data_IF_212078855761
#
_entry.id   IF_212078855761
#
_cell.length_a   1.000
_cell.length_b   1.000
_cell.length_c   1.000
_cell.angle_alpha   90.00
_cell.angle_beta   90.00
_cell.angle_gamma   90.00
#
_symmetry.space_group_name_H-M   'P 1'
#
loop_
_entity.id
_entity.type
_entity.pdbx_description
1 polymer ?
#
# COMPACT_ATOMS: atom_id res chain seq x y z
N UNK A 1 -5.79 -4.12 -18.11
CA UNK A 1 -6.32 -4.99 -19.64
C UNK A 1 -6.39 -6.21 -18.65
N UNK A 2 -6.94 -7.29 -18.88
CA UNK A 2 -7.16 -8.51 -18.21
C UNK A 2 -6.28 -9.54 -19.45
N UNK A 3 -5.68 -10.38 -18.92
CA UNK A 3 -5.65 -11.66 -19.93
C UNK A 3 -6.36 -12.82 -19.91
N UNK A 4 -7.90 -12.88 -20.29
CA UNK A 4 -8.88 -13.76 -20.05
C UNK A 4 -8.36 -15.05 -20.70
N UNK A 5 -7.62 -15.21 -21.49
CA UNK A 5 -7.14 -16.33 -22.29
C UNK A 5 -5.97 -16.61 -21.54
N UNK A 6 -5.52 -16.42 -20.47
CA UNK A 6 -3.78 -17.19 -20.10
C UNK A 6 -4.19 -18.33 -19.95
N UNK A 7 -3.24 -19.44 -19.68
CA UNK A 7 -3.32 -20.43 -19.08
C UNK A 7 -1.67 -21.07 -19.30
N UNK A 8 -1.67 -21.73 -17.89
CA UNK A 8 -0.61 -21.93 -17.07
C UNK A 8 -0.75 -23.45 -16.28
N UNK A 9 0.59 -24.31 -17.43
CA UNK A 9 0.22 -25.60 -17.24
C UNK A 9 -0.78 -25.85 -17.80
N UNK A 10 -1.21 -25.89 -18.72
CA UNK A 10 -2.64 -26.38 -19.23
C UNK A 10 -4.33 -25.49 -18.45
N UNK A 11 -4.26 -24.99 -17.02
CA UNK A 11 -5.24 -24.84 -16.71
C UNK A 11 -5.72 -23.24 -17.14
N UNK A 12 -6.98 -22.73 -17.02
CA UNK A 12 -6.83 -21.47 -17.57
C UNK A 12 -6.51 -20.37 -16.17
N UNK A 13 -6.66 -19.26 -16.28
CA UNK A 13 -5.93 -18.43 -15.28
C UNK A 13 -7.40 -17.93 -15.03
N UNK A 14 -7.90 -17.77 -13.73
CA UNK A 14 -8.88 -17.40 -12.61
C UNK A 14 -8.77 -16.27 -11.95
N UNK A 15 -7.50 -15.56 -12.27
CA UNK A 15 -7.44 -14.21 -11.29
C UNK A 15 -7.52 -13.14 -12.44
N UNK A 16 -8.29 -11.79 -11.63
CA UNK A 16 -8.35 -10.57 -12.74
C UNK A 16 -6.91 -9.54 -12.65
N UNK A 17 -6.06 -9.70 -13.22
CA UNK A 17 -4.73 -8.85 -13.36
C UNK A 17 -4.87 -7.03 -12.99
N UNK A 18 -6.42 -6.66 -13.62
CA UNK A 18 -6.48 -5.51 -12.89
C UNK A 18 -8.12 -5.14 -12.22
N UNK A 19 -8.53 -4.74 -11.12
CA UNK A 19 -9.86 -4.82 -10.50
C UNK A 19 -9.95 -3.26 -10.22
N UNK A 20 -11.18 -2.51 -10.10
CA UNK A 20 -11.48 -1.65 -8.94
C UNK A 20 -13.05 -2.22 -8.38
N UNK A 21 -12.75 -2.34 -6.85
CA UNK A 21 -14.09 -2.56 -6.15
C UNK A 21 -14.51 -1.50 -5.24
N UNK A 22 -15.37 -0.83 -5.39
CA UNK A 22 -16.31 -0.41 -4.62
C UNK A 22 -17.22 -0.46 -3.78
N UNK A 23 -17.41 -0.28 -1.93
CA UNK A 23 -18.03 -1.00 -1.23
C UNK A 23 -18.69 -0.02 -0.68
N UNK A 24 -20.01 -0.20 -0.78
CA UNK A 24 -21.22 1.19 0.39
C UNK A 24 -20.79 0.18 1.82
N UNK A 25 -20.64 0.59 2.86
CA UNK A 25 -21.39 0.15 3.70
C UNK A 25 -22.09 1.04 4.34
N UNK A 26 -23.14 -0.36 5.28
CA UNK A 26 -24.71 -0.09 6.14
C UNK A 26 -24.16 1.10 6.85
N UNK A 27 -23.13 1.44 7.55
CA UNK A 27 -22.99 2.52 8.64
C UNK A 27 -22.14 4.01 7.78
N UNK A 28 -22.72 3.77 6.16
CA UNK A 28 -22.21 5.04 5.05
C UNK A 28 -21.09 5.20 4.93
N UNK A 29 -19.59 4.60 5.06
CA UNK A 29 -18.80 4.58 4.67
C UNK A 29 -18.66 3.90 3.58
N UNK A 30 -17.43 4.38 2.70
CA UNK A 30 -17.29 3.92 1.51
C UNK A 30 -15.79 3.25 1.84
N UNK A 31 -15.11 2.33 0.73
CA UNK A 31 -13.71 1.80 0.57
C UNK A 31 -13.71 1.92 -1.07
N UNK A 32 -12.48 1.78 -1.34
CA UNK A 32 -12.11 1.57 -2.76
C UNK A 32 -11.02 0.72 -2.59
N UNK A 33 -11.15 -0.32 -3.42
CA UNK A 33 -9.73 -1.07 -3.37
C UNK A 33 -9.43 -1.45 -4.78
N UNK A 34 -8.27 -1.49 -5.51
CA UNK A 34 -7.46 -1.02 -6.75
C UNK A 34 -6.58 -2.36 -6.93
N UNK A 35 -6.67 -3.12 -7.48
CA UNK A 35 -5.34 -4.54 -7.90
C UNK A 35 -4.99 -3.69 -8.94
N UNK A 36 -3.96 -4.46 -9.33
CA UNK A 36 -3.09 -4.04 -10.60
C UNK A 36 -2.19 -5.13 -10.69
N UNK A 37 -1.52 -6.27 -11.40
CA UNK A 37 -0.44 -7.22 -11.08
C UNK A 37 0.28 -6.91 -12.46
N UNK A 38 0.36 -5.89 -13.17
CA UNK A 38 1.09 -5.81 -13.80
C UNK A 38 2.43 -4.48 -13.44
N UNK A 39 2.05 -4.70 -12.36
CA UNK A 39 3.61 -3.76 -11.74
C UNK A 39 4.97 -4.52 -12.04
N UNK A 40 5.79 -3.52 -12.38
CA UNK A 40 7.10 -4.46 -12.49
C UNK A 40 7.46 -4.51 -11.21
N UNK A 41 6.90 -3.70 -10.02
CA UNK A 41 7.74 -3.64 -8.44
C UNK A 41 6.32 -3.79 -7.65
N UNK A 42 6.51 -3.89 -6.61
CA UNK A 42 5.50 -4.33 -5.23
C UNK A 42 4.90 -2.79 -4.54
N UNK A 43 3.80 -2.30 -4.68
CA UNK A 43 3.42 -0.96 -4.30
C UNK A 43 2.17 -1.34 -3.73
N UNK A 44 2.27 -1.13 -2.06
CA UNK A 44 0.91 -1.30 -1.35
C UNK A 44 0.38 0.19 -0.52
N UNK A 45 -0.51 0.10 -0.80
CA UNK A 45 -0.86 0.91 0.23
C UNK A 45 -2.57 1.40 0.79
N UNK A 46 -3.01 1.48 2.15
CA UNK A 46 -3.87 1.32 3.25
C UNK A 46 -4.04 2.97 3.25
N UNK A 47 -5.09 3.70 2.95
CA UNK A 47 -5.31 5.01 3.43
C UNK A 47 -6.61 5.09 4.16
N UNK A 48 -6.69 5.49 4.93
CA UNK A 48 -7.84 5.93 6.33
C UNK A 48 -7.85 6.69 6.71
N UNK A 49 -9.36 7.70 6.43
CA UNK A 49 -9.78 9.02 6.75
C UNK A 49 -10.68 9.10 7.47
N UNK A 50 -10.55 10.13 8.11
CA UNK A 50 -11.87 10.25 9.02
C UNK A 50 -11.58 11.93 9.51
N UNK A 51 -12.97 12.12 10.08
CA UNK A 51 -12.64 13.73 11.43
C UNK A 51 -11.97 14.44 11.44
N UNK A 52 -10.81 13.19 12.06
CA UNK A 52 -9.64 13.67 12.96
C UNK A 52 -8.24 13.11 12.27
N UNK A 53 -8.30 13.67 10.98
CA UNK A 53 -7.28 13.22 10.17
C UNK A 53 -7.55 11.63 9.15
N UNK A 54 -6.28 11.69 8.11
CA UNK A 54 -5.87 10.54 7.51
C UNK A 54 -3.97 9.61 7.93
N UNK A 55 -3.88 8.34 7.96
CA UNK A 55 -3.63 7.23 8.20
C UNK A 55 -3.06 6.70 6.60
N UNK A 56 -2.18 6.84 6.31
CA UNK A 56 -1.24 6.17 5.12
C UNK A 56 -0.41 4.87 5.46
N UNK A 57 -0.64 4.02 5.48
CA UNK A 57 0.42 2.59 5.58
C UNK A 57 1.00 2.30 4.18
N UNK A 58 2.13 2.78 4.15
CA UNK A 58 2.48 2.03 2.36
C UNK A 58 3.17 1.35 2.25
N UNK A 59 3.86 0.43 1.52
CA UNK A 59 4.76 -0.78 1.08
C UNK A 59 5.18 -0.62 -0.27
N UNK A 60 6.75 -1.34 -0.20
CA UNK A 60 7.47 -0.95 -1.69
C UNK A 60 8.27 -2.10 -1.57
N UNK A 61 8.19 -3.09 -2.02
CA UNK A 61 9.22 -4.14 -2.23
C UNK A 61 9.54 -4.19 -3.85
N UNK A 62 11.05 -4.37 -4.34
CA UNK A 62 11.25 -4.75 -5.88
C UNK A 62 11.71 -6.23 -5.31
N UNK A 63 11.43 -7.07 -7.10
CA UNK A 63 11.97 -8.27 -7.33
C UNK A 63 13.30 -8.46 -7.56
N UNK A 64 14.18 -7.16 -7.99
CA UNK A 64 15.56 -7.10 -8.14
C UNK A 64 16.62 -7.42 -6.94
N UNK A 65 17.39 -8.51 -7.11
CA UNK A 65 18.29 -8.73 -6.28
C UNK A 65 18.91 -7.28 -5.54
N UNK A 66 18.70 -7.63 -3.61
CA UNK A 66 19.58 -6.63 -3.35
C UNK A 66 18.84 -5.15 -3.22
N UNK A 67 17.41 -4.85 -3.80
CA UNK A 67 17.27 -3.93 -3.33
C UNK A 67 16.55 -4.10 -2.37
N UNK A 68 16.05 -3.23 -1.29
CA UNK A 68 15.35 -3.02 0.28
C UNK A 68 14.01 -2.64 -0.11
N UNK A 69 13.25 -3.63 0.70
CA UNK A 69 11.95 -3.16 1.23
C UNK A 69 11.68 -1.94 1.70
N UNK A 70 10.32 -1.16 1.69
CA UNK A 70 10.19 -0.19 2.75
C UNK A 70 8.89 -0.48 3.07
N UNK A 71 8.37 0.28 4.09
CA UNK A 71 7.83 0.67 4.85
C UNK A 71 7.40 1.74 5.61
N UNK A 72 6.62 2.31 5.49
CA UNK A 72 6.09 3.73 5.91
C UNK A 72 4.16 3.97 6.51
N UNK A 73 4.47 4.72 7.50
CA UNK A 73 3.17 5.11 8.27
C UNK A 73 3.22 6.49 8.17
N UNK A 74 2.43 7.30 8.02
CA UNK A 74 2.03 8.58 8.08
C UNK A 74 0.75 9.00 8.69
N UNK A 75 1.30 9.81 9.27
CA UNK A 75 0.08 10.38 10.39
C UNK A 75 -0.34 11.74 9.93
N UNK A 76 -1.50 12.41 9.66
CA UNK A 76 -2.06 13.79 9.19
C UNK A 76 -3.06 14.06 10.26
N UNK A 77 -2.79 14.88 11.03
CA UNK A 77 -4.19 15.87 11.71
C UNK A 77 -4.06 17.20 11.99
N UNK A 78 -5.60 17.73 11.80
CA UNK A 78 -5.73 19.61 11.48
C UNK A 78 -5.49 20.07 12.17
N UNK A 79 -4.69 19.84 13.61
CA UNK A 79 -4.26 20.73 14.52
C UNK A 79 -2.65 20.62 15.44
N UNK A 80 -1.62 20.69 14.43
CA UNK A 80 -0.27 20.86 14.96
C UNK A 80 -0.45 22.48 14.38
N UNK A 81 -0.68 23.79 14.93
CA UNK A 81 -0.01 24.63 14.54
C UNK A 81 1.63 24.69 13.93
N UNK A 82 2.20 24.81 12.84
CA UNK A 82 3.47 24.62 12.68
C UNK A 82 4.34 23.46 12.73
N UNK A 83 4.95 23.41 11.54
CA UNK A 83 5.63 21.82 11.12
C UNK A 83 5.54 21.01 11.76
N UNK A 84 4.76 19.56 11.18
CA UNK A 84 5.21 18.18 12.00
C UNK A 84 3.88 17.11 10.98
N UNK A 85 4.41 16.99 9.77
CA UNK A 85 4.47 15.79 8.97
C UNK A 85 4.59 14.61 9.84
N UNK A 86 4.65 14.00 10.41
CA UNK A 86 5.15 12.55 11.47
C UNK A 86 5.25 11.90 10.34
N UNK A 87 5.98 11.74 9.47
CA UNK A 87 6.74 10.49 8.40
C UNK A 87 7.18 9.41 9.66
N UNK A 88 6.65 8.57 9.79
CA UNK A 88 7.49 7.43 10.41
C UNK A 88 7.64 6.21 9.28
N UNK A 89 9.11 6.25 9.03
CA UNK A 89 9.42 5.39 8.13
C UNK A 89 9.68 3.67 8.23
N UNK A 90 9.78 2.75 8.02
CA UNK A 90 10.63 1.65 8.97
C UNK A 90 11.21 0.82 7.74
N UNK A 91 12.06 1.15 7.26
CA UNK A 91 13.22 0.53 6.58
C UNK A 91 13.27 -0.84 7.25
N UNK A 92 12.70 -2.11 6.12
CA UNK A 92 12.99 -3.34 6.68
C UNK A 92 13.79 -4.15 5.88
N UNK A 93 14.77 -4.05 6.17
CA UNK A 93 16.20 -4.68 5.59
C UNK A 93 16.12 -5.98 6.02
N UNK A 94 16.08 -7.18 5.14
CA UNK A 94 15.98 -8.55 5.19
C UNK A 94 16.99 -8.95 5.74
N UNK A 95 17.22 -8.86 7.23
CA UNK A 95 18.60 -9.51 8.42
C UNK A 95 18.79 -8.74 9.20
N UNK A 96 18.22 -7.63 9.14
CA UNK A 96 18.57 -6.65 10.34
C UNK A 96 17.61 -6.02 11.31
N UNK A 97 17.19 -6.39 12.16
CA UNK A 97 16.49 -5.86 13.52
C UNK A 97 15.78 -3.92 13.04
N UNK A 98 14.08 -3.56 13.16
CA UNK A 98 13.99 -2.41 12.77
C UNK A 98 14.58 -2.17 13.00
N UNK A 99 14.99 -0.67 12.19
CA UNK A 99 15.69 0.68 12.62
C UNK A 99 14.91 1.24 12.76
N UNK A 100 14.03 2.12 13.95
CA UNK A 100 13.20 3.29 14.27
C UNK A 100 13.75 4.69 14.16
N UNK A 101 14.03 5.34 12.71
CA UNK A 101 14.48 6.57 12.60
C UNK A 101 13.26 7.90 12.50
N UNK A 102 12.94 8.24 13.53
CA UNK A 102 12.45 10.03 13.29
C UNK A 102 12.96 10.94 12.59
N UNK A 103 12.64 11.09 11.77
CA UNK A 103 13.09 11.91 11.31
C UNK A 103 12.13 13.27 11.04
N UNK A 104 12.47 14.66 11.83
CA UNK A 104 11.87 15.87 12.37
C UNK A 104 12.23 16.69 11.23
#
# INVERSE_FOLDING_TARGET
MNFLDFEWQGEPSDIDDHAMVIIDYDNGMRASFTLNMFCQELYEELVVVGERGRLVASEQASFQPDTPSKAELLVEVPSIPLTGVCRLAILMDRGQRPLWRHLF
#
